data_IF_088347257966
#
_entry.id   IF_088347257966
#
_cell.length_a   1.000
_cell.length_b   1.000
_cell.length_c   1.000
_cell.angle_alpha   90.00
_cell.angle_beta   90.00
_cell.angle_gamma   90.00
#
_symmetry.space_group_name_H-M   'P 1'
#
loop_
_entity.id
_entity.type
_entity.pdbx_description
1 polymer ?
#
# COMPACT_ATOMS: atom_id res chain seq x y z
N UNK A 1 -16.16 26.11 8.07
CA UNK A 1 -16.28 25.75 9.41
C UNK A 1 -14.98 26.54 10.21
N UNK A 2 -15.06 27.32 10.60
CA UNK A 2 -13.81 27.64 11.92
C UNK A 2 -14.37 27.71 13.67
N UNK A 3 -13.32 26.64 13.46
CA UNK A 3 -13.32 26.42 15.06
C UNK A 3 -12.62 27.71 16.58
N UNK A 4 -13.42 27.67 17.37
CA UNK A 4 -12.73 28.91 17.87
C UNK A 4 -11.99 28.14 19.01
N UNK A 5 -10.72 28.90 19.22
CA UNK A 5 -10.11 28.79 20.04
C UNK A 5 -10.62 28.62 21.32
N UNK A 6 -9.65 27.68 22.16
CA UNK A 6 -10.63 27.92 24.09
C UNK A 6 -9.05 28.57 24.50
N UNK A 7 -9.65 29.71 25.87
CA UNK A 7 -8.26 29.72 26.67
C UNK A 7 -8.76 29.58 27.74
N UNK A 8 -7.68 28.53 28.76
CA UNK A 8 -8.20 27.88 29.99
C UNK A 8 -7.19 28.34 30.58
N UNK A 9 -7.33 28.65 31.97
CA UNK A 9 -6.39 28.93 33.26
C UNK A 9 -5.84 27.67 34.56
N UNK A 10 -6.82 26.04 33.93
CA UNK A 10 -6.40 25.06 34.37
C UNK A 10 -6.08 24.31 32.70
N UNK A 11 -4.98 23.36 32.74
CA UNK A 11 -4.76 22.12 32.18
C UNK A 11 -6.33 21.27 31.57
N UNK A 12 -6.92 22.01 30.92
CA UNK A 12 -8.12 22.00 30.56
C UNK A 12 -8.48 21.30 28.70
N UNK A 13 -7.56 20.74 28.36
CA UNK A 13 -7.88 19.97 26.96
C UNK A 13 -8.73 18.99 27.11
N UNK A 14 -9.78 18.84 25.88
CA UNK A 14 -10.58 17.58 26.30
C UNK A 14 -9.57 16.39 26.70
N UNK A 15 -9.89 15.18 27.30
CA UNK A 15 -8.89 14.19 27.44
C UNK A 15 -8.47 13.39 26.02
N UNK A 16 -7.41 13.41 25.80
CA UNK A 16 -7.04 12.60 24.45
C UNK A 16 -7.63 10.69 25.25
N UNK A 17 -8.91 10.68 24.61
CA UNK A 17 -9.57 9.12 24.55
C UNK A 17 -9.12 8.37 23.40
N UNK A 18 -9.06 7.47 22.83
CA UNK A 18 -9.25 6.62 21.79
C UNK A 18 -10.76 6.36 21.00
N UNK A 19 -10.76 7.10 19.48
CA UNK A 19 -12.11 7.07 19.46
C UNK A 19 -13.14 5.98 18.60
N UNK A 20 -12.16 5.44 19.08
CA UNK A 20 -13.09 3.31 18.81
C UNK A 20 -13.73 2.86 20.27
N UNK A 21 -13.29 3.80 21.54
CA UNK A 21 -13.84 2.79 22.74
C UNK A 21 -14.01 4.51 23.49
N UNK A 22 -13.49 5.29 23.41
CA UNK A 22 -13.68 6.65 24.43
C UNK A 22 -13.22 6.53 25.54
N UNK A 23 -11.87 5.58 25.69
CA UNK A 23 -11.22 5.67 27.02
C UNK A 23 -9.71 5.95 26.51
N UNK A 24 -8.79 6.40 27.51
CA UNK A 24 -7.74 6.67 27.32
C UNK A 24 -7.05 5.20 27.54
N UNK A 25 -7.38 4.75 28.52
CA UNK A 25 -6.59 3.31 29.13
C UNK A 25 -5.00 3.96 29.85
N UNK A 26 -4.47 2.46 29.50
CA UNK A 26 -3.32 2.59 29.68
C UNK A 26 -2.36 2.59 28.15
N UNK A 27 -2.61 1.89 27.72
CA UNK A 27 -1.89 1.59 26.78
C UNK A 27 -1.76 3.23 25.66
N UNK A 28 -0.49 2.94 24.59
CA UNK A 28 -0.08 4.07 24.24
C UNK A 28 -1.39 4.54 22.79
N UNK A 29 -1.98 5.40 22.40
CA UNK A 29 -2.59 5.48 21.36
C UNK A 29 -1.66 6.38 20.29
N UNK A 30 -1.99 5.62 19.12
CA UNK A 30 -1.52 6.20 17.54
C UNK A 30 -2.59 7.04 17.10
N UNK A 31 -1.74 8.26 16.44
CA UNK A 31 -2.72 9.43 15.67
C UNK A 31 -2.52 9.50 14.76
N UNK A 32 -3.87 9.79 13.78
CA UNK A 32 -3.90 9.54 12.61
C UNK A 32 -3.09 11.43 12.28
N UNK A 33 -2.56 11.29 11.04
CA UNK A 33 -1.54 12.64 10.45
C UNK A 33 -2.93 13.24 10.04
N UNK A 34 -4.15 12.78 9.32
CA UNK A 34 -4.84 13.51 8.66
C UNK A 34 -5.98 14.38 9.80
N UNK A 35 -6.68 13.35 10.35
CA UNK A 35 -7.42 13.94 11.04
C UNK A 35 -7.16 14.53 12.67
N UNK A 36 -5.71 14.05 13.32
CA UNK A 36 -5.46 14.25 14.84
C UNK A 36 -6.35 13.10 15.45
N UNK A 37 -7.28 12.20 15.37
CA UNK A 37 -7.59 11.26 16.17
C UNK A 37 -7.16 10.05 16.61
N UNK A 38 -7.19 10.01 18.50
CA UNK A 38 -5.71 8.69 18.71
C UNK A 38 -7.00 7.73 18.63
N UNK A 39 -6.41 6.36 17.95
CA UNK A 39 -6.82 5.33 18.61
C UNK A 39 -5.36 4.28 19.06
N UNK A 40 -6.19 3.26 20.15
CA UNK A 40 -5.90 2.50 20.50
C UNK A 40 -5.06 1.24 19.16
N UNK A 41 -3.79 0.71 19.12
CA UNK A 41 -3.65 0.12 17.97
C UNK A 41 -4.59 -1.90 18.11
N UNK A 42 -5.20 -1.90 19.47
CA UNK A 42 -5.93 -3.01 19.73
C UNK A 42 -7.08 -2.80 19.17
N UNK A 43 -7.45 -1.97 19.20
CA UNK A 43 -9.02 -1.48 18.84
C UNK A 43 -9.23 -1.05 17.44
N UNK A 44 -7.95 -1.43 16.66
CA UNK A 44 -7.99 -1.34 15.15
C UNK A 44 -8.52 -2.29 14.49
N UNK A 45 -8.95 -2.82 13.58
CA UNK A 45 -8.48 -4.00 12.43
C UNK A 45 -7.17 -4.43 12.47
N UNK A 46 -6.89 -5.27 12.14
CA UNK A 46 -5.45 -5.86 12.00
C UNK A 46 -4.86 -5.45 11.07
N UNK A 47 -5.62 -5.41 9.82
CA UNK A 47 -5.31 -4.57 8.51
C UNK A 47 -5.17 -3.34 8.94
N UNK A 48 -5.46 -2.80 9.61
CA UNK A 48 -5.61 -1.21 9.89
C UNK A 48 -4.15 -0.53 10.78
N UNK A 49 -3.61 -1.84 11.55
CA UNK A 49 -2.60 -1.56 12.87
C UNK A 49 -1.91 -0.74 11.97
N UNK A 50 -0.84 0.44 12.70
CA UNK A 50 -0.24 0.69 12.02
C UNK A 50 1.50 -0.08 12.33
N UNK A 51 2.04 -0.32 11.48
CA UNK A 51 3.25 -1.00 11.46
C UNK A 51 4.39 -0.33 12.76
N UNK A 52 5.29 -1.01 13.17
CA UNK A 52 6.25 -0.06 14.03
C UNK A 52 6.98 0.71 13.39
N UNK A 53 7.59 0.87 12.42
CA UNK A 53 8.42 1.70 11.54
C UNK A 53 7.40 2.63 11.23
N UNK A 54 6.45 2.86 10.92
CA UNK A 54 4.80 3.49 10.17
C UNK A 54 4.05 4.10 11.45
N UNK A 55 4.28 4.30 12.61
CA UNK A 55 3.18 5.07 13.50
C UNK A 55 3.08 6.54 13.00
N UNK A 56 4.04 7.10 12.46
CA UNK A 56 4.27 8.74 12.95
C UNK A 56 3.56 8.93 11.12
N UNK A 57 3.76 8.18 10.14
CA UNK A 57 3.02 8.53 9.33
C UNK A 57 1.46 7.70 8.76
N UNK A 58 1.12 6.93 10.08
CA UNK A 58 -0.24 6.27 10.18
C UNK A 58 -1.76 7.33 9.40
N UNK A 59 -2.09 6.55 8.71
CA UNK A 59 -3.64 7.58 8.42
C UNK A 59 -4.49 6.68 8.88
N UNK A 60 -5.29 6.77 9.38
CA UNK A 60 -6.89 6.33 10.08
C UNK A 60 -7.78 5.63 8.65
N UNK A 61 -8.41 4.76 8.34
CA UNK A 61 -9.35 4.45 7.53
C UNK A 61 -10.84 5.58 7.05
N UNK A 62 -11.15 6.75 7.65
CA UNK A 62 -11.98 7.53 7.50
C UNK A 62 -11.28 8.43 6.96
N UNK A 63 -9.92 8.30 7.27
CA UNK A 63 -8.83 9.59 6.33
C UNK A 63 -8.39 9.31 5.13
N UNK A 64 -8.39 7.74 4.86
CA UNK A 64 -7.70 7.05 3.35
C UNK A 64 -8.95 8.04 2.65
N UNK A 65 -8.55 8.20 1.25
CA UNK A 65 -9.16 8.21 0.45
C UNK A 65 -8.78 7.12 -0.87
N UNK A 66 -9.63 6.71 -1.82
CA UNK A 66 -8.85 6.76 -3.49
C UNK A 66 -8.69 7.47 -3.90
N UNK A 67 -7.01 6.56 -4.18
CA UNK A 67 -6.10 7.69 -5.13
C UNK A 67 -7.07 7.96 -6.48
N UNK A 68 -8.03 7.12 -7.01
CA UNK A 68 -8.42 7.21 -8.25
C UNK A 68 -9.88 8.28 -8.52
N UNK A 69 -10.87 7.89 -7.70
CA UNK A 69 -11.88 8.79 -7.59
C UNK A 69 -11.71 10.16 -6.59
N UNK A 70 -10.87 10.03 -5.63
CA UNK A 70 -10.65 10.78 -4.33
C UNK A 70 -11.59 10.69 -3.16
N UNK A 71 -12.60 9.92 -3.27
CA UNK A 71 -13.52 9.46 -2.09
C UNK A 71 -13.03 8.56 -1.09
N UNK A 72 -13.11 8.83 0.33
CA UNK A 72 -13.29 8.11 1.23
C UNK A 72 -13.98 6.77 1.23
N UNK A 73 -13.15 5.49 1.48
CA UNK A 73 -14.22 4.14 1.50
C UNK A 73 -15.23 4.61 2.63
N UNK A 74 -16.69 3.89 2.28
CA UNK A 74 -17.55 4.04 2.45
C UNK A 74 -17.80 2.79 3.29
N UNK A 75 -18.56 3.08 4.42
CA UNK A 75 -18.80 1.61 5.40
C UNK A 75 -17.99 -0.17 5.37
N UNK A 76 -18.70 -0.77 5.11
CA UNK A 76 -17.50 -2.24 5.37
C UNK A 76 -16.38 -2.40 3.74
N UNK A 77 -16.48 -1.75 2.90
CA UNK A 77 -15.86 -2.01 1.83
C UNK A 77 -14.09 -0.86 2.36
N UNK A 78 -13.54 -2.26 2.52
CA UNK A 78 -12.18 -1.67 2.81
C UNK A 78 -11.56 -1.00 1.34
N UNK A 79 -10.70 -0.33 1.80
CA UNK A 79 -9.46 0.28 0.60
C UNK A 79 -8.42 -0.60 0.58
N UNK A 80 -7.94 -1.06 -0.96
CA UNK A 80 -6.90 -1.79 -0.83
C UNK A 80 -5.50 -0.97 -0.83
N UNK A 81 -4.47 -0.72 0.10
CA UNK A 81 -3.02 -0.16 0.12
C UNK A 81 -1.98 -0.57 -0.43
N UNK A 82 -1.54 0.23 -0.99
CA UNK A 82 -0.21 -0.92 -2.09
C UNK A 82 0.96 -0.53 -1.53
N UNK A 83 1.81 -1.69 -0.98
CA UNK A 83 3.13 -1.74 0.18
C UNK A 83 4.17 -0.73 -0.77
N UNK A 84 4.26 -0.40 -2.07
CA UNK A 84 4.89 0.56 -2.37
C UNK A 84 4.95 1.81 -2.46
N UNK A 85 3.68 2.71 -2.72
CA UNK A 85 3.17 3.85 -2.96
C UNK A 85 2.15 4.21 -1.75
N UNK A 86 1.92 3.39 -0.97
CA UNK A 86 0.77 3.66 0.49
C UNK A 86 -0.28 4.27 -0.45
N UNK A 87 -1.04 4.03 -1.51
CA UNK A 87 -1.61 4.99 -1.99
C UNK A 87 -2.99 3.87 -1.83
N UNK A 88 -4.25 4.26 -1.33
CA UNK A 88 -5.32 3.39 -1.41
C UNK A 88 -6.59 3.45 -2.52
N UNK A 89 -7.15 2.08 -2.81
CA UNK A 89 -7.73 2.33 -3.58
C UNK A 89 -8.68 1.10 -3.55
N UNK A 90 -10.48 1.60 -4.20
CA UNK A 90 -11.29 0.63 -4.16
C UNK A 90 -10.85 -0.37 -5.37
N UNK A 91 -11.49 -1.45 -4.81
CA UNK A 91 -11.02 -2.78 -5.66
C UNK A 91 -12.13 -2.47 -6.62
N UNK A 92 -13.29 -1.42 -7.43
CA UNK A 92 -14.01 -1.16 -8.42
C UNK A 92 -13.33 -0.37 -9.40
N UNK A 93 -12.39 0.57 -8.20
CA UNK A 93 -11.71 1.41 -9.38
C UNK A 93 -10.34 0.82 -9.86
N UNK A 94 -10.16 -0.12 -9.83
CA UNK A 94 -8.83 -0.54 -10.34
C UNK A 94 -8.88 -1.66 -11.77
N UNK A 95 -9.92 -1.13 -12.02
CA UNK A 95 -10.27 -2.23 -13.20
C UNK A 95 -10.93 -3.31 -13.25
N UNK A 96 -11.63 -4.30 -14.02
CA UNK A 96 -12.28 -5.57 -13.95
C UNK A 96 -11.70 -6.35 -14.25
N UNK A 97 -10.34 -6.62 -14.68
CA UNK A 97 -9.59 -7.52 -14.72
C UNK A 97 -8.23 -7.47 -13.74
N UNK A 98 -8.00 -6.38 -12.95
CA UNK A 98 -7.06 -6.48 -11.94
C UNK A 98 -7.32 -7.43 -10.89
N UNK A 99 -5.83 -8.14 -10.18
CA UNK A 99 -6.14 -8.88 -8.85
C UNK A 99 -6.50 -8.19 -7.85
N UNK A 100 -7.88 -8.22 -7.40
CA UNK A 100 -8.25 -7.37 -6.05
C UNK A 100 -8.04 -8.20 -5.20
N UNK A 101 -7.92 -9.25 -4.88
CA UNK A 101 -7.79 -10.11 -4.04
C UNK A 101 -6.28 -10.26 -3.62
N UNK A 102 -5.67 -9.70 -2.89
CA UNK A 102 -5.22 -10.06 -1.79
C UNK A 102 -4.82 -11.61 -1.57
N UNK A 103 -4.50 -12.55 -1.84
CA UNK A 103 -4.52 -13.54 -1.46
C UNK A 103 -4.13 -14.01 0.14
N UNK A 104 -5.33 -14.79 0.65
CA UNK A 104 -5.30 -14.70 2.21
C UNK A 104 -4.01 -15.15 3.10
N UNK A 105 -3.18 -15.36 2.12
CA UNK A 105 -1.45 -16.23 2.51
C UNK A 105 -0.30 -14.87 2.13
N UNK A 106 -0.82 -14.06 1.09
CA UNK A 106 -0.15 -13.00 0.51
C UNK A 106 -0.21 -11.69 1.25
N UNK A 107 -0.36 -11.14 1.98
CA UNK A 107 -0.04 -9.63 2.67
C UNK A 107 0.44 -8.54 2.01
N UNK A 108 0.84 -9.36 0.47
CA UNK A 108 1.30 -8.27 -0.58
C UNK A 108 0.74 -7.94 -1.10
N UNK A 109 0.18 -6.66 -1.51
CA UNK A 109 -0.66 -6.39 -2.39
C UNK A 109 0.07 -4.65 -3.40
N UNK A 110 0.71 -4.68 -4.18
CA UNK A 110 0.82 -3.58 -5.05
C UNK A 110 -0.53 -3.53 -6.15
N UNK A 111 -0.28 -1.78 -6.17
CA UNK A 111 -0.77 -1.25 -7.29
C UNK A 111 -0.61 -1.23 -8.49
N UNK A 112 -1.09 -1.45 -9.94
CA UNK A 112 -1.12 -1.14 -11.37
C UNK A 112 0.40 -0.09 -11.78
N UNK A 113 0.04 0.69 -10.94
CA UNK A 113 1.12 2.04 -10.99
C UNK A 113 2.76 1.87 -10.57
N UNK A 114 2.29 0.63 -9.69
CA UNK A 114 3.96 0.28 -9.27
C UNK A 114 4.16 -0.74 -9.49
N UNK A 115 3.61 -1.99 -9.85
CA UNK A 115 4.25 -2.86 -10.87
C UNK A 115 4.75 -2.35 -12.23
N UNK A 116 6.58 -3.06 -11.83
CA UNK A 116 6.75 -2.59 -13.29
C UNK A 116 8.15 -4.00 -13.15
N UNK A 117 8.52 -4.42 -14.32
CA UNK A 117 9.36 -5.05 -14.44
C UNK A 117 11.18 -4.95 -14.05
N UNK A 118 12.05 -5.13 -13.63
CA UNK A 118 13.24 -4.60 -12.99
C UNK A 118 13.95 -4.82 -14.47
N UNK A 119 14.12 -5.63 -15.00
CA UNK A 119 14.59 -6.57 -15.94
C UNK A 119 14.25 -5.20 -17.47
N UNK A 120 13.37 -5.02 -17.83
CA UNK A 120 12.63 -4.59 -19.31
C UNK A 120 11.80 -3.71 -18.93
N UNK A 121 11.41 -3.05 -17.63
CA UNK A 121 10.82 -1.67 -17.61
C UNK A 121 9.10 -2.04 -17.91
N UNK A 122 8.72 -2.70 -18.46
CA UNK A 122 7.17 -3.11 -18.87
C UNK A 122 6.20 -3.00 -17.81
N UNK A 123 5.58 -2.44 -17.79
CA UNK A 123 4.20 -2.17 -16.81
C UNK A 123 3.14 -3.03 -17.42
N UNK A 124 2.54 -3.62 -16.09
CA UNK A 124 1.11 -4.13 -16.55
C UNK A 124 -0.19 -3.76 -17.50
N UNK A 125 -0.17 -4.15 -18.42
CA UNK A 125 -1.21 -3.72 -19.45
C UNK A 125 -2.79 -3.33 -19.11
N UNK A 126 -3.46 -2.93 -20.43
CA UNK A 126 -4.93 -3.60 -20.05
C UNK A 126 -5.33 -4.91 -19.62
N UNK A 127 -4.77 -5.29 -19.70
CA UNK A 127 -4.54 -7.47 -20.11
C UNK A 127 -3.67 -7.80 -18.79
N UNK A 128 -4.60 -8.46 -17.69
CA UNK A 128 -3.60 -8.85 -16.76
C UNK A 128 -3.87 -10.13 -16.21
N UNK A 129 -4.20 -10.43 -17.71
CA UNK A 129 -4.65 -12.33 -17.56
C UNK A 129 -3.12 -13.16 -18.36
N UNK A 130 -2.33 -12.55 -17.78
CA UNK A 130 -1.01 -12.90 -17.61
C UNK A 130 0.00 -12.62 -16.51
N UNK A 131 0.13 -13.99 -15.80
CA UNK A 131 0.62 -13.73 -14.36
C UNK A 131 2.17 -13.46 -13.99
N UNK A 132 2.26 -12.64 -13.65
CA UNK A 132 3.63 -11.96 -13.11
C UNK A 132 4.28 -13.15 -12.37
N UNK A 133 5.64 -12.39 -12.12
CA UNK A 133 6.12 -13.44 -10.71
C UNK A 133 5.93 -12.69 -9.21
N UNK A 134 6.11 -13.76 -8.71
CA UNK A 134 5.07 -14.04 -7.27
C UNK A 134 5.02 -12.63 -6.30
N UNK A 135 6.57 -11.68 -6.39
CA UNK A 135 6.82 -10.63 -5.70
C UNK A 135 6.66 -9.72 -6.83
N UNK A 136 5.87 -9.32 -7.87
CA UNK A 136 5.66 -8.56 -9.31
C UNK A 136 6.79 -7.96 -9.28
N UNK A 137 7.71 -8.68 -9.11
CA UNK A 137 8.95 -8.25 -9.67
C UNK A 137 9.68 -8.03 -11.89
N UNK A 138 9.44 -9.03 -11.89
CA UNK A 138 9.50 -9.54 -13.07
C UNK A 138 8.09 -9.81 -14.09
N UNK A 139 8.06 -9.42 -15.26
CA UNK A 139 7.32 -9.87 -16.01
C UNK A 139 7.26 -10.89 -17.06
N UNK A 140 6.17 -11.45 -17.12
CA UNK A 140 6.19 -13.23 -17.85
C UNK A 140 7.76 -13.83 -18.59
N UNK A 141 7.32 -12.69 -19.94
CA UNK A 141 9.08 -13.13 -20.54
C UNK A 141 10.03 -12.97 -19.64
N UNK A 142 10.31 -11.98 -18.75
CA UNK A 142 11.43 -11.87 -17.89
C UNK A 142 11.84 -12.96 -16.46
N UNK A 143 10.45 -13.18 -16.37
CA UNK A 143 10.93 -14.41 -15.34
C UNK A 143 11.14 -15.78 -16.21
N UNK A 144 10.60 -15.95 -17.54
CA UNK A 144 11.39 -17.31 -18.29
C UNK A 144 12.55 -17.27 -18.24
N UNK A 145 13.09 -15.85 -18.84
CA UNK A 145 14.34 -15.49 -19.17
C UNK A 145 15.99 -15.84 -17.85
N UNK A 146 15.13 -15.41 -16.70
CA UNK A 146 15.59 -15.45 -15.51
C UNK A 146 15.90 -16.93 -14.73
N UNK A 147 14.34 -17.90 -14.92
CA UNK A 147 14.80 -19.45 -14.59
C UNK A 147 15.57 -20.10 -15.68
N UNK A 148 15.65 -19.76 -17.27
CA UNK A 148 16.88 -19.80 -17.24
C UNK A 148 18.26 -19.43 -17.33
N UNK A 149 18.08 -18.79 -16.45
CA UNK A 149 19.77 -18.37 -16.14
C UNK A 149 20.23 -16.89 -17.08
N UNK A 150 19.11 -16.27 -18.04
CA UNK A 150 19.98 -15.32 -19.59
C UNK A 150 19.53 -14.26 -18.44
N UNK A 151 20.19 -13.61 -17.94
CA UNK A 151 20.74 -12.32 -16.91
C UNK A 151 22.02 -12.22 -16.20
N UNK A 152 21.81 -11.18 -16.30
CA UNK A 152 23.47 -10.52 -16.02
C UNK A 152 23.47 -10.49 -14.27
N UNK A 153 24.15 -11.19 -13.83
CA UNK A 153 24.42 -11.44 -12.00
C UNK A 153 24.86 -9.85 -11.70
N UNK A 154 25.46 -9.07 -12.63
CA UNK A 154 25.88 -7.68 -11.89
C UNK A 154 24.86 -7.18 -11.97
N UNK A 155 23.90 -6.56 -13.21
CA UNK A 155 22.79 -5.73 -13.59
C UNK A 155 21.65 -6.54 -12.94
N UNK A 156 21.37 -7.20 -13.12
CA UNK A 156 19.80 -8.05 -13.37
C UNK A 156 18.62 -8.15 -14.07
N UNK A 157 19.44 -7.67 -15.21
CA UNK A 157 18.57 -7.01 -16.61
C UNK A 157 18.85 -8.85 -17.51
N UNK A 158 17.78 -8.89 -18.00
CA UNK A 158 17.94 -10.12 -18.97
C UNK A 158 18.57 -9.66 -20.34
N UNK A 159 19.20 -10.45 -20.85
CA UNK A 159 19.43 -10.67 -22.48
C UNK A 159 18.09 -10.39 -23.43
N UNK A 160 18.18 -9.54 -24.02
CA UNK A 160 17.77 -10.13 -25.39
C UNK A 160 17.78 -11.01 -26.11
N UNK A 161 16.89 -11.95 -26.79
CA UNK A 161 16.74 -13.59 -27.75
C UNK A 161 17.82 -13.23 -28.69
N UNK A 162 18.19 -11.89 -29.13
CA UNK A 162 19.37 -11.69 -30.10
C UNK A 162 21.15 -10.99 -29.63
N UNK A 163 20.96 -11.11 -28.33
CA UNK A 163 22.02 -10.77 -27.55
C UNK A 163 23.18 -11.96 -27.69
N UNK A 164 23.74 -12.74 -28.61
CA UNK A 164 24.46 -13.95 -28.59
C UNK A 164 26.13 -13.29 -29.11
N UNK A 165 25.69 -12.22 -30.21
CA UNK A 165 27.10 -11.75 -30.42
C UNK A 165 27.61 -10.46 -29.59
N UNK A 166 26.56 -10.04 -28.59
CA UNK A 166 27.44 -8.83 -27.82
C UNK A 166 28.58 -9.29 -26.96
N UNK A 167 29.47 -8.62 -27.59
CA UNK A 167 30.83 -8.80 -26.56
C UNK A 167 30.78 -8.65 -25.36
N UNK A 168 30.94 -10.16 -24.63
CA UNK A 168 30.59 -9.86 -23.20
C UNK A 168 32.47 -9.50 -23.19
N UNK A 169 32.28 -8.26 -22.20
CA UNK A 169 33.35 -7.23 -21.77
C UNK A 169 34.18 -8.27 -20.63
#
# INVERSE_FOLDING_TARGET
MGGLSVLTSVPGGPPMVCLLCASKGLHELVFCQVCCDPFHPFCLEEAERPLPQHRDTWCCRRCKFCHVCGRKGRGSKHLLECERCRHAYHPACLGPSYPTRATRRRRHWICSACVRCKSCGATPGKNWDVEWSGDYSLCPRCTELYEKGNYCPICTRCYEDNDYESKMM
#
